data_IF_237757345966
#
_entry.id   IF_237757345966
#
_cell.length_a   1.000
_cell.length_b   1.000
_cell.length_c   1.000
_cell.angle_alpha   90.00
_cell.angle_beta   90.00
_cell.angle_gamma   90.00
#
_symmetry.space_group_name_H-M   'P 1'
#
loop_
_entity.id
_entity.type
_entity.pdbx_description
1 polymer ?
#
# COMPACT_ATOMS: atom_id res chain seq x y z
N UNK A 1 -12.41 0.23 50.04
CA UNK A 1 -12.61 1.19 48.88
C UNK A 1 -11.65 0.80 47.59
N UNK A 2 -12.85 0.04 46.94
CA UNK A 2 -11.89 -0.20 45.17
C UNK A 2 -11.51 0.78 44.48
N UNK A 3 -9.97 0.97 44.53
CA UNK A 3 -9.46 1.74 43.49
C UNK A 3 -9.97 1.47 42.30
N UNK A 4 -11.41 2.16 41.30
CA UNK A 4 -11.63 1.84 39.98
C UNK A 4 -9.96 2.27 39.39
N UNK A 5 -9.72 1.26 38.53
CA UNK A 5 -8.59 1.54 37.73
C UNK A 5 -9.00 2.29 36.63
N UNK A 6 -8.65 3.45 36.30
CA UNK A 6 -9.12 4.38 34.98
C UNK A 6 -8.49 3.82 33.93
N UNK A 7 -8.85 2.60 33.27
CA UNK A 7 -9.01 2.15 32.12
C UNK A 7 -8.80 3.44 30.79
N UNK A 8 -7.74 3.76 30.97
CA UNK A 8 -7.62 4.89 30.08
C UNK A 8 -7.75 4.16 28.59
N UNK A 9 -8.44 4.36 27.79
CA UNK A 9 -8.22 3.68 26.18
C UNK A 9 -7.55 3.60 25.31
N UNK A 10 -6.70 3.05 25.08
CA UNK A 10 -4.91 2.94 24.59
C UNK A 10 -5.65 3.71 22.76
N UNK A 11 -4.55 4.25 22.73
CA UNK A 11 -4.33 4.90 21.10
C UNK A 11 -4.32 3.62 20.55
N UNK A 12 -5.00 3.58 19.22
CA UNK A 12 -4.84 2.73 18.11
C UNK A 12 -4.19 2.95 16.93
N UNK A 13 -3.59 2.34 16.67
CA UNK A 13 -2.80 2.72 14.87
C UNK A 13 -2.52 1.36 14.22
N UNK A 14 -3.25 1.45 13.26
CA UNK A 14 -3.04 0.02 12.10
C UNK A 14 -2.41 0.65 11.08
N UNK A 15 -1.47 0.34 10.67
CA UNK A 15 -0.60 0.55 9.45
C UNK A 15 -0.89 -0.56 8.38
N UNK A 16 -1.17 -0.49 7.33
CA UNK A 16 -1.35 -1.28 6.45
C UNK A 16 -0.25 -0.69 5.36
N UNK A 17 0.78 -1.49 4.07
CA UNK A 17 1.08 -1.23 3.20
C UNK A 17 0.12 -2.09 1.93
N UNK A 18 0.63 -2.03 0.55
CA UNK A 18 -0.24 -2.45 -0.41
C UNK A 18 0.91 -3.24 -0.99
N UNK A 19 0.30 -4.56 -1.56
CA UNK A 19 0.93 -5.44 -1.88
C UNK A 19 2.43 -6.29 -1.54
N UNK A 20 2.52 -5.64 -0.19
CA UNK A 20 3.86 -6.11 0.15
C UNK A 20 3.63 -7.49 0.71
N UNK A 21 4.92 -8.38 -0.03
CA UNK A 21 5.54 -9.91 -0.07
C UNK A 21 5.78 -10.03 1.77
N UNK A 22 5.54 -11.51 2.07
CA UNK A 22 5.76 -11.48 2.98
C UNK A 22 7.13 -11.68 3.89
N UNK A 23 7.68 -12.11 2.62
CA UNK A 23 9.39 -12.94 2.63
C UNK A 23 10.67 -11.31 2.39
N UNK A 24 9.67 -9.94 2.91
CA UNK A 24 10.10 -8.56 2.45
C UNK A 24 10.95 -7.52 4.08
N UNK A 25 10.60 -9.23 4.78
CA UNK A 25 10.80 -8.46 6.92
C UNK A 25 12.31 -9.26 6.80
N UNK A 26 13.09 -8.37 7.17
CA UNK A 26 14.56 -9.67 7.55
C UNK A 26 14.41 -10.10 8.71
N UNK A 27 13.74 -9.54 9.70
CA UNK A 27 13.67 -10.43 11.06
C UNK A 27 12.35 -11.76 10.80
N UNK A 28 11.89 -11.53 10.48
CA UNK A 28 11.28 -12.80 10.17
C UNK A 28 11.91 -13.66 9.17
N UNK A 29 13.66 -13.69 8.93
CA UNK A 29 13.85 -14.81 8.26
C UNK A 29 14.55 -14.47 6.66
N UNK A 30 14.57 -13.49 6.55
CA UNK A 30 15.40 -12.71 5.06
C UNK A 30 16.11 -12.09 5.19
N UNK A 31 17.49 -12.89 5.38
CA UNK A 31 18.78 -11.87 5.78
C UNK A 31 18.88 -10.69 4.60
N UNK A 32 18.38 -10.87 3.75
CA UNK A 32 18.89 -10.07 2.73
C UNK A 32 18.37 -8.84 2.37
N UNK A 33 17.18 -8.93 3.45
CA UNK A 33 16.47 -7.47 3.22
C UNK A 33 17.17 -6.43 4.47
N UNK A 34 16.22 -5.34 4.41
CA UNK A 34 16.67 -4.38 5.07
C UNK A 34 15.72 -3.22 5.40
N UNK A 35 14.99 -3.68 6.92
CA UNK A 35 13.69 -3.38 7.58
C UNK A 35 14.32 -2.68 9.23
N UNK A 36 14.76 -2.32 9.06
CA UNK A 36 15.01 -1.96 10.81
C UNK A 36 13.70 -1.88 11.45
N UNK A 37 13.04 -0.59 10.94
CA UNK A 37 11.90 -0.47 12.39
C UNK A 37 10.68 -1.35 12.13
N UNK A 38 10.62 -2.37 10.94
CA UNK A 38 9.92 -3.34 10.75
C UNK A 38 10.39 -4.57 11.88
N UNK A 39 11.66 -4.80 11.68
CA UNK A 39 12.45 -5.64 12.72
C UNK A 39 12.40 -5.23 14.04
N UNK A 40 12.68 -3.77 14.73
CA UNK A 40 12.23 -3.48 15.83
C UNK A 40 11.02 -4.07 16.04
N UNK A 41 9.87 -4.22 15.34
CA UNK A 41 8.36 -4.01 15.47
C UNK A 41 7.85 -5.49 15.76
N UNK A 42 8.70 -6.45 15.23
CA UNK A 42 8.74 -7.83 15.14
C UNK A 42 9.22 -8.38 16.43
N UNK A 43 10.30 -7.76 16.92
CA UNK A 43 10.66 -8.35 18.22
C UNK A 43 10.43 -7.79 19.59
N UNK A 44 9.41 -6.61 19.17
CA UNK A 44 8.82 -5.69 20.57
C UNK A 44 7.18 -6.48 20.39
N UNK A 45 7.33 -6.64 19.52
CA UNK A 45 5.59 -7.14 19.47
C UNK A 45 5.18 -8.93 19.29
N UNK A 46 3.90 -9.20 18.61
CA UNK A 46 3.81 -10.50 18.02
C UNK A 46 3.35 -10.15 16.52
N UNK A 47 4.36 -11.84 15.90
CA UNK A 47 4.02 -11.53 14.90
C UNK A 47 3.63 -12.96 14.46
N UNK A 48 2.46 -12.76 13.28
CA UNK A 48 1.48 -13.90 12.90
C UNK A 48 2.33 -14.02 11.44
N UNK A 49 2.97 -15.30 11.29
CA UNK A 49 3.79 -15.68 10.21
C UNK A 49 3.05 -16.72 9.47
N UNK A 50 1.56 -17.10 9.76
CA UNK A 50 0.30 -17.49 8.98
C UNK A 50 -0.82 -16.83 8.92
N UNK A 51 -0.62 -15.42 8.49
CA UNK A 51 -1.86 -14.79 8.56
C UNK A 51 -1.76 -14.55 7.39
N UNK A 52 -3.20 -14.77 6.38
CA UNK A 52 -3.32 -14.83 5.01
C UNK A 52 -4.18 -13.82 4.79
N UNK A 53 -4.54 -13.29 3.74
CA UNK A 53 -4.77 -12.41 2.41
C UNK A 53 -6.07 -13.08 2.52
N UNK A 54 -7.92 -12.54 2.98
CA UNK A 54 -8.67 -13.27 2.26
C UNK A 54 -8.77 -13.27 0.77
N UNK A 55 -8.74 -12.42 0.03
CA UNK A 55 -8.54 -11.74 -1.35
C UNK A 55 -7.27 -10.87 -1.74
N UNK A 56 -6.68 -11.79 -2.88
CA UNK A 56 -5.22 -11.07 -3.20
C UNK A 56 -5.99 -9.54 -3.94
N UNK A 57 -6.90 -8.75 -4.02
CA UNK A 57 -7.28 -7.74 -4.59
C UNK A 57 -7.35 -6.83 -3.77
N UNK A 58 -7.03 -5.56 -3.93
CA UNK A 58 -6.54 -4.84 -2.62
C UNK A 58 -8.07 -4.31 -1.95
N UNK A 59 -8.64 -3.75 -3.20
CA UNK A 59 -10.69 -3.29 -2.01
C UNK A 59 -11.03 -4.41 -1.84
N UNK A 60 -11.25 -5.41 -2.29
CA UNK A 60 -12.03 -6.95 -1.51
C UNK A 60 -11.22 -7.24 -0.47
N UNK A 61 -10.19 -6.83 -0.21
CA UNK A 61 -8.79 -7.50 0.75
C UNK A 61 -9.17 -6.53 1.81
N UNK A 62 -9.05 -4.83 1.71
CA UNK A 62 -9.22 -4.08 2.76
C UNK A 62 -10.82 -4.52 3.41
N UNK A 63 -12.03 -4.12 2.20
CA UNK A 63 -13.58 -4.74 2.36
C UNK A 63 -13.39 -5.55 3.66
N UNK A 64 -12.90 -7.08 3.65
CA UNK A 64 -12.80 -8.12 4.35
C UNK A 64 -12.44 -7.72 6.12
N UNK A 65 -11.36 -6.38 6.02
CA UNK A 65 -10.52 -6.47 7.00
C UNK A 65 -11.42 -5.60 7.84
N UNK A 66 -11.89 -4.59 7.12
CA UNK A 66 -13.28 -3.31 7.40
C UNK A 66 -14.68 -3.51 7.96
N UNK A 67 -14.99 -4.75 7.47
CA UNK A 67 -16.01 -5.32 7.84
C UNK A 67 -15.98 -6.63 8.57
N UNK A 68 -14.79 -6.92 8.74
CA UNK A 68 -14.79 -8.35 9.40
C UNK A 68 -15.28 -9.50 8.71
N UNK A 69 -15.22 -9.55 7.66
CA UNK A 69 -16.30 -10.46 6.87
C UNK A 69 -15.22 -10.75 5.80
N UNK A 70 -15.80 -12.49 4.64
CA UNK A 70 -15.31 -12.81 3.93
C UNK A 70 -15.72 -11.97 2.37
N UNK A 71 -14.85 -11.97 1.33
CA UNK A 71 -15.74 -11.49 -0.05
C UNK A 71 -16.96 -11.94 -0.26
N UNK A 72 -16.98 -13.24 -0.46
CA UNK A 72 -18.53 -13.69 -0.20
C UNK A 72 -19.82 -13.69 0.49
N UNK A 73 -19.45 -13.15 1.54
CA UNK A 73 -20.35 -11.99 2.44
C UNK A 73 -20.72 -11.06 1.80
N UNK A 74 -19.50 -10.35 1.82
CA UNK A 74 -19.92 -8.92 1.65
C UNK A 74 -20.17 -8.52 0.36
N UNK A 75 -20.22 -9.42 -0.89
CA UNK A 75 -19.99 -9.09 -1.91
C UNK A 75 -19.20 -8.33 -2.63
N UNK A 76 -17.72 -8.18 -2.24
CA UNK A 76 -16.82 -6.98 -2.49
C UNK A 76 -15.42 -8.13 -3.46
N UNK A 77 -16.02 -8.71 -4.52
CA UNK A 77 -14.70 -9.35 -5.13
C UNK A 77 -13.52 -8.25 -6.00
N UNK A 78 -14.19 -7.33 -6.41
CA UNK A 78 -13.49 -6.68 -7.44
C UNK A 78 -12.97 -5.12 -6.77
N UNK A 79 -12.29 -4.20 -7.73
CA UNK A 79 -11.75 -2.94 -7.42
C UNK A 79 -12.79 -1.77 -7.40
N UNK A 80 -14.52 -2.43 -8.19
CA UNK A 80 -14.77 -1.59 -8.96
C UNK A 80 -16.34 -1.30 -7.67
N UNK A 81 -16.26 -2.71 -6.31
CA UNK A 81 -17.70 -2.48 -6.08
C UNK A 81 -17.30 -1.37 -4.76
N UNK A 82 -19.01 -0.56 -4.51
CA UNK A 82 -18.79 0.32 -3.33
C UNK A 82 -19.22 -0.37 -1.68
N UNK A 83 -18.39 -0.02 -1.30
CA UNK A 83 -18.71 -0.56 0.47
C UNK A 83 -17.78 0.53 1.26
N UNK A 84 -18.26 0.28 2.21
CA UNK A 84 -18.02 1.18 3.37
C UNK A 84 -17.47 0.46 4.94
N UNK A 85 -16.55 0.86 5.50
CA UNK A 85 -15.86 0.72 6.84
C UNK A 85 -17.43 0.65 7.76
N UNK A 86 -17.41 -0.71 8.21
CA UNK A 86 -18.22 -0.38 9.63
C UNK A 86 -18.40 0.00 11.22
N UNK A 87 -17.18 -1.04 11.75
CA UNK A 87 -16.29 -0.98 12.91
C UNK A 87 -15.93 0.44 13.49
N UNK A 88 -15.19 1.47 11.94
CA UNK A 88 -14.43 2.68 12.83
C UNK A 88 -15.71 3.74 13.22
N UNK A 89 -16.84 3.70 12.69
CA UNK A 89 -17.86 4.36 13.04
C UNK A 89 -18.69 3.42 14.49
N UNK A 90 -18.10 2.66 14.82
CA UNK A 90 -17.84 2.29 16.65
C UNK A 90 -17.12 2.46 17.32
N UNK A 91 -15.99 2.90 16.77
CA UNK A 91 -14.61 2.94 17.44
C UNK A 91 -15.35 4.98 17.92
N UNK A 92 -15.62 5.48 16.55
CA UNK A 92 -15.98 6.88 16.96
C UNK A 92 -17.14 7.24 17.93
N UNK A 93 -18.22 6.07 17.67
CA UNK A 93 -19.12 6.30 19.19
C UNK A 93 -19.15 6.23 20.67
N UNK A 94 -17.72 5.07 20.63
CA UNK A 94 -17.12 4.78 21.80
C UNK A 94 -16.33 6.24 22.42
N UNK A 95 -16.29 7.52 21.53
CA UNK A 95 -15.33 8.44 21.81
C UNK A 95 -13.86 8.34 21.30
N UNK A 96 -13.65 7.67 20.39
CA UNK A 96 -12.09 7.86 19.57
C UNK A 96 -12.39 8.56 19.01
N UNK A 97 -11.44 9.70 18.41
CA UNK A 97 -11.19 10.06 17.56
C UNK A 97 -10.24 9.38 15.97
N UNK A 98 -11.38 9.52 15.07
CA UNK A 98 -10.97 8.20 13.72
C UNK A 98 -10.25 8.88 12.71
N UNK A 99 -9.40 8.83 12.34
CA UNK A 99 -8.39 9.26 11.21
C UNK A 99 -7.69 8.26 10.16
N UNK A 100 -7.62 8.63 8.98
CA UNK A 100 -7.00 8.03 7.73
C UNK A 100 -6.10 8.60 6.91
N UNK A 101 -4.97 8.01 6.75
CA UNK A 101 -4.24 8.89 6.28
C UNK A 101 -3.28 8.23 4.88
N UNK A 102 -3.27 8.42 3.84
CA UNK A 102 -3.11 7.75 3.00
C UNK A 102 -4.01 6.57 2.36
N UNK A 103 -3.89 5.22 1.92
CA UNK A 103 -4.75 4.69 1.14
C UNK A 103 -5.56 3.74 1.59
N UNK A 104 -7.15 4.23 1.72
CA UNK A 104 -7.97 3.45 2.22
C UNK A 104 -9.07 2.49 1.02
N UNK A 105 -8.32 2.95 -0.11
CA UNK A 105 -9.42 2.25 -1.76
C UNK A 105 -11.00 1.94 -0.98
N UNK A 106 -11.76 2.50 -0.34
CA UNK A 106 -12.86 2.66 -0.57
C UNK A 106 -13.86 3.01 -1.77
N UNK A 107 -15.33 3.27 -1.85
CA UNK A 107 -15.56 3.40 -3.22
C UNK A 107 -16.85 4.26 -2.90
N UNK A 108 -17.63 5.33 -2.95
CA UNK A 108 -16.28 6.41 -3.40
C UNK A 108 -15.66 6.95 -2.22
N UNK A 109 -14.46 7.43 -3.04
CA UNK A 109 -13.09 7.72 -2.54
C UNK A 109 -12.91 8.55 -1.77
N UNK A 110 -13.35 9.71 -1.92
CA UNK A 110 -14.16 10.49 -0.93
C UNK A 110 -15.65 10.21 0.28
N UNK A 111 -15.88 9.18 0.18
CA UNK A 111 -16.43 8.38 1.11
C UNK A 111 -16.02 8.52 2.87
N UNK A 112 -16.37 9.20 3.75
CA UNK A 112 -15.95 9.09 5.07
C UNK A 112 -15.76 8.26 5.74
N UNK A 113 -16.28 7.00 5.08
CA UNK A 113 -16.15 5.56 5.82
C UNK A 113 -15.87 5.37 7.73
N UNK A 114 -16.73 6.34 8.43
CA UNK A 114 -16.91 6.37 9.88
C UNK A 114 -15.63 7.55 10.30
N UNK A 115 -14.56 7.72 9.50
CA UNK A 115 -13.94 8.55 10.17
C UNK A 115 -14.07 10.31 9.80
N UNK A 116 -13.59 11.01 11.20
CA UNK A 116 -13.72 12.38 11.26
C UNK A 116 -12.85 13.10 10.03
N UNK A 117 -11.55 12.85 10.38
CA UNK A 117 -10.65 13.20 8.84
C UNK A 117 -9.98 12.16 8.30
N UNK A 118 -9.93 13.07 7.01
CA UNK A 118 -9.37 11.54 5.92
C UNK A 118 -8.47 12.75 5.35
N UNK A 119 -6.96 12.40 4.97
CA UNK A 119 -5.94 12.80 4.28
C UNK A 119 -5.60 11.60 2.84
N UNK A 120 -6.29 11.31 2.34
CA UNK A 120 -6.45 10.19 1.45
C UNK A 120 -5.32 10.35 0.23
N UNK A 121 -4.90 9.03 -0.07
CA UNK A 121 -3.56 9.15 -0.97
C UNK A 121 -3.97 7.48 -1.55
N UNK A 122 -4.94 7.86 -2.84
CA UNK A 122 -5.50 6.38 -2.95
C UNK A 122 -4.08 5.33 -4.14
N UNK A 123 -3.57 6.38 -5.04
CA UNK A 123 -2.87 5.89 -6.45
C UNK A 123 -1.98 6.26 -6.44
N UNK A 124 -1.01 5.35 -6.57
CA UNK A 124 1.06 6.12 -6.72
C UNK A 124 1.39 6.76 -8.25
N UNK A 125 -0.30 6.42 -9.12
CA UNK A 125 -0.02 6.55 -10.52
C UNK A 125 -1.22 6.92 -11.19
N UNK A 126 -1.13 8.13 -12.09
CA UNK A 126 -2.38 8.45 -13.07
C UNK A 126 -3.63 7.35 -13.63
N UNK A 127 -4.46 7.42 -13.61
CA UNK A 127 -5.31 6.42 -14.44
C UNK A 127 -5.45 7.32 -15.58
N UNK A 128 -5.34 5.76 -16.61
CA UNK A 128 -5.42 6.18 -17.94
C UNK A 128 -7.08 6.72 -18.83
N UNK A 129 -7.61 6.71 -18.05
CA UNK A 129 -8.37 7.25 -18.97
C UNK A 129 -9.35 9.11 -18.35
N UNK A 130 -8.28 9.14 -17.51
CA UNK A 130 -8.87 10.28 -16.83
C UNK A 130 -7.92 11.09 -17.27
N UNK A 131 -8.56 12.47 -18.07
CA UNK A 131 -7.62 13.81 -18.64
C UNK A 131 -8.01 14.40 -17.18
N UNK A 132 -6.43 15.43 -16.86
CA UNK A 132 -6.53 16.47 -15.73
C UNK A 132 -8.24 16.96 -15.66
N UNK A 133 -9.10 17.81 -16.78
CA UNK A 133 -9.88 18.50 -16.05
C UNK A 133 -11.42 17.32 -16.13
N UNK A 134 -11.10 16.15 -16.45
CA UNK A 134 -12.19 15.04 -16.15
C UNK A 134 -12.24 14.63 -14.68
N UNK A 135 -11.32 15.14 -14.02
CA UNK A 135 -10.93 14.40 -12.81
C UNK A 135 -11.67 15.51 -11.41
N UNK A 136 -12.96 14.34 -11.53
CA UNK A 136 -13.87 15.06 -10.17
C UNK A 136 -13.25 14.91 -8.59
N UNK A 137 -11.89 14.35 -8.65
CA UNK A 137 -11.36 14.42 -7.32
C UNK A 137 -9.89 14.09 -7.70
N UNK A 138 -9.09 15.43 -6.65
CA UNK A 138 -7.92 15.41 -6.29
C UNK A 138 -7.75 14.89 -4.99
N UNK A 139 -6.97 13.58 -4.72
CA UNK A 139 -6.62 13.08 -3.37
C UNK A 139 -5.16 14.62 -2.54
N UNK A 140 -4.95 14.16 -1.70
CA UNK A 140 -4.11 15.23 -0.60
C UNK A 140 -2.66 15.39 -1.53
N UNK A 141 -2.14 13.79 -2.12
CA UNK A 141 -0.75 13.95 -3.04
C UNK A 141 -1.03 14.59 -4.30
N UNK A 142 -1.98 14.84 -5.14
CA UNK A 142 -2.13 15.56 -6.34
C UNK A 142 -2.39 16.86 -5.83
N UNK A 143 -2.96 17.47 -4.59
CA UNK A 143 -3.02 18.34 -4.53
C UNK A 143 -1.56 19.25 -4.09
N UNK A 144 -1.14 18.36 -3.43
CA UNK A 144 0.73 18.71 -3.05
C UNK A 144 1.75 18.41 -4.05
N UNK A 145 1.82 17.85 -5.23
CA UNK A 145 2.00 17.68 -6.34
C UNK A 145 1.71 18.99 -7.25
N UNK A 146 0.20 19.60 -7.33
CA UNK A 146 0.48 20.28 -8.32
C UNK A 146 0.75 21.67 -7.45
N UNK A 147 0.77 21.69 -6.35
CA UNK A 147 0.94 23.12 -5.52
C UNK A 147 2.55 23.43 -5.73
N UNK A 148 3.53 22.24 -6.29
CA UNK A 148 4.85 22.75 -5.95
C UNK A 148 4.79 22.55 -7.62
N UNK A 149 3.91 22.60 -8.86
CA UNK A 149 4.17 22.23 -9.98
C UNK A 149 4.60 21.43 -10.67
N UNK A 150 4.52 20.29 -10.13
CA UNK A 150 4.90 18.80 -10.11
C UNK A 150 3.61 18.11 -10.98
N UNK A 151 3.90 16.90 -12.14
CA UNK A 151 2.81 16.29 -12.14
C UNK A 151 2.57 14.83 -11.65
N UNK A 152 1.48 14.02 -11.26
CA UNK A 152 1.55 12.86 -11.05
C UNK A 152 1.95 11.82 -11.94
N UNK A 153 2.93 11.02 -11.55
CA UNK A 153 3.64 9.95 -12.75
C UNK A 153 2.53 9.25 -12.98
N UNK A 154 2.85 8.80 -14.04
CA UNK A 154 1.90 7.70 -14.88
C UNK A 154 2.73 6.64 -15.71
N UNK A 155 2.45 5.33 -14.99
CA UNK A 155 3.37 4.01 -15.79
C UNK A 155 2.47 4.07 -17.39
N UNK A 156 1.54 4.86 -18.09
CA UNK A 156 0.94 4.84 -19.08
C UNK A 156 1.53 5.57 -20.03
N UNK A 157 2.33 6.92 -19.67
CA UNK A 157 3.21 7.76 -19.64
C UNK A 157 4.29 7.06 -20.55
N UNK A 158 4.93 6.78 -19.35
CA UNK A 158 6.48 5.41 -19.81
C UNK A 158 6.09 4.69 -20.99
N UNK A 159 4.80 3.84 -20.66
CA UNK A 159 4.39 2.46 -21.74
C UNK A 159 4.40 3.54 -22.99
N UNK A 160 3.57 4.44 -23.34
CA UNK A 160 3.71 5.23 -24.67
C UNK A 160 4.98 5.50 -25.09
N UNK A 161 6.07 6.30 -23.94
CA UNK A 161 7.41 7.09 -24.78
C UNK A 161 8.16 6.08 -25.11
N UNK A 162 8.15 4.90 -24.03
CA UNK A 162 9.44 3.67 -24.47
C UNK A 162 8.98 2.18 -23.82
N UNK A 163 8.30 1.99 -24.23
CA UNK A 163 7.50 0.37 -24.22
C UNK A 163 8.32 -0.55 -24.15
N UNK A 164 9.46 -0.71 -24.97
CA UNK A 164 10.48 -1.36 -25.04
C UNK A 164 11.65 -1.24 -23.45
N UNK A 165 11.63 -0.19 -23.30
CA UNK A 165 12.16 -0.09 -21.98
C UNK A 165 11.40 -0.53 -20.69
N UNK A 166 10.34 0.03 -20.36
CA UNK A 166 9.33 -0.49 -19.70
C UNK A 166 9.16 -1.97 -19.75
N UNK A 167 8.85 -2.73 -20.60
CA UNK A 167 9.00 -4.21 -20.25
C UNK A 167 9.95 -4.91 -19.67
N UNK A 168 11.38 -4.08 -20.25
CA UNK A 168 12.93 -4.82 -19.58
C UNK A 168 13.10 -4.76 -18.68
N UNK A 169 12.87 -3.29 -17.73
CA UNK A 169 12.81 -3.28 -16.63
C UNK A 169 11.48 -4.00 -15.81
N UNK A 170 10.77 -4.18 -16.24
CA UNK A 170 9.62 -4.81 -15.28
C UNK A 170 8.62 -4.32 -14.93
N UNK A 171 8.68 -2.44 -15.30
CA UNK A 171 7.71 -1.29 -15.05
C UNK A 171 8.81 -0.37 -13.93
N UNK A 172 9.64 -1.14 -13.57
CA UNK A 172 10.45 -0.07 -12.22
C UNK A 172 11.18 1.07 -13.09
N UNK A 173 11.58 1.83 -12.16
CA UNK A 173 12.33 3.26 -12.28
C UNK A 173 12.85 3.90 -11.05
N UNK A 174 13.69 4.39 -10.89
CA UNK A 174 14.20 5.28 -10.20
C UNK A 174 13.61 6.39 -9.57
N UNK A 175 12.63 6.70 -8.81
CA UNK A 175 11.55 7.93 -8.37
C UNK A 175 12.73 9.01 -8.71
N UNK A 176 11.91 10.29 -9.96
CA UNK A 176 12.66 11.48 -10.46
C UNK A 176 12.31 12.76 -9.85
N UNK A 177 11.79 12.89 -8.84
CA UNK A 177 11.35 14.22 -8.15
C UNK A 177 11.84 14.51 -6.63
N UNK A 178 11.49 15.06 -6.02
CA UNK A 178 11.96 15.37 -4.74
C UNK A 178 11.05 13.80 -3.66
N UNK A 179 12.37 13.53 -2.77
CA UNK A 179 12.22 12.65 -1.97
C UNK A 179 10.83 12.82 -0.96
N UNK A 180 10.48 13.54 -0.67
CA UNK A 180 9.45 13.70 0.19
C UNK A 180 8.09 13.98 -0.67
N UNK A 181 8.40 13.74 -2.24
CA UNK A 181 6.97 13.99 -2.95
C UNK A 181 6.90 12.51 -2.99
N UNK A 182 7.58 11.47 -2.65
CA UNK A 182 7.28 10.19 -3.25
C UNK A 182 5.91 9.79 -2.28
N UNK A 183 4.95 8.90 -3.04
CA UNK A 183 4.07 9.07 -2.30
C UNK A 183 3.85 8.03 -1.00
N UNK A 184 4.26 7.17 -0.55
CA UNK A 184 5.43 6.46 0.78
C UNK A 184 5.81 7.65 2.31
N UNK A 185 6.86 8.58 1.44
CA UNK A 185 7.04 9.49 2.13
C UNK A 185 5.93 10.82 2.53
N UNK A 186 5.85 10.63 1.14
CA UNK A 186 4.05 12.06 1.86
C UNK A 186 3.44 11.52 2.77
N UNK A 187 2.55 10.07 3.18
CA UNK A 187 2.13 9.45 3.93
C UNK A 187 2.54 9.37 5.05
N UNK A 188 3.61 8.90 5.14
CA UNK A 188 4.67 8.90 6.10
C UNK A 188 4.75 10.27 7.48
N UNK A 189 4.71 11.20 6.52
CA UNK A 189 5.08 12.49 6.88
C UNK A 189 3.74 13.61 7.50
N UNK A 190 2.80 13.55 6.65
CA UNK A 190 1.38 13.82 6.65
C UNK A 190 0.94 12.68 8.14
N UNK A 191 1.19 11.70 8.33
CA UNK A 191 1.00 10.93 9.75
C UNK A 191 2.07 11.25 10.58
N UNK A 192 3.10 11.35 10.29
CA UNK A 192 4.42 12.43 11.96
C UNK A 192 2.99 13.76 12.42
N UNK A 193 3.75 15.16 11.28
CA UNK A 193 2.81 15.84 10.96
C UNK A 193 1.16 15.62 11.52
N UNK A 194 -0.10 15.32 11.60
CA UNK A 194 -0.84 14.80 12.04
C UNK A 194 -0.67 14.26 13.66
N UNK A 195 0.08 13.73 14.19
CA UNK A 195 0.42 12.92 15.26
C UNK A 195 0.96 14.28 16.38
N UNK A 196 2.05 15.20 15.69
CA UNK A 196 3.04 15.95 16.48
C UNK A 196 1.78 17.49 16.63
N UNK A 197 0.70 17.44 15.33
CA UNK A 197 0.26 18.71 16.04
C UNK A 197 -1.04 18.60 16.50
N UNK A 198 -1.30 17.22 16.78
CA UNK A 198 -2.47 17.03 17.76
C UNK A 198 -3.08 17.63 18.68
N UNK A 199 -4.11 18.37 19.16
CA UNK A 199 -4.26 18.93 20.65
C UNK A 199 -5.11 18.14 21.50
N UNK A 200 -5.72 17.24 20.63
CA UNK A 200 -6.66 16.73 21.77
C UNK A 200 -6.15 15.43 22.60
N UNK A 201 -7.01 15.45 23.98
CA UNK A 201 -6.65 14.65 24.90
C UNK A 201 -7.84 13.32 24.65
N UNK A 202 -8.18 13.51 23.72
CA UNK A 202 -9.15 12.28 23.58
C UNK A 202 -8.10 10.65 22.91
N UNK A 203 -8.56 9.37 23.09
CA UNK A 203 -8.14 8.55 22.19
C UNK A 203 -8.08 8.17 21.16
N UNK A 204 -7.26 8.10 20.04
CA UNK A 204 -7.29 8.14 18.76
C UNK A 204 -7.22 6.58 18.00
N UNK A 205 -7.80 6.60 17.25
CA UNK A 205 -8.14 5.73 16.05
C UNK A 205 -7.32 5.53 14.79
N UNK A 206 -5.96 5.75 14.31
CA UNK A 206 -5.22 6.29 13.49
C UNK A 206 -4.84 5.03 12.49
N UNK A 207 -5.58 5.33 11.08
CA UNK A 207 -5.24 3.92 9.77
C UNK A 207 -4.33 5.50 9.24
N UNK A 208 -3.31 4.01 8.80
CA UNK A 208 -2.03 4.45 7.78
C UNK A 208 -1.91 3.71 6.59
N UNK A 209 -2.31 4.11 5.66
CA UNK A 209 -2.68 3.68 4.01
C UNK A 209 -0.98 3.80 3.15
N UNK A 210 0.12 2.88 3.28
CA UNK A 210 0.78 2.84 2.08
C UNK A 210 0.57 2.81 0.88
N UNK A 211 0.72 3.61 0.17
CA UNK A 211 0.44 2.96 -1.54
C UNK A 211 1.02 2.35 -2.02
N UNK A 212 2.54 1.99 -1.19
CA UNK A 212 3.84 1.07 -1.90
C UNK A 212 3.59 -0.15 -0.95
N UNK A 213 4.46 -1.48 -1.03
CA UNK A 213 4.93 -1.29 -2.48
C UNK A 213 4.44 -1.28 -3.62
N UNK A 214 3.34 -1.64 -3.62
CA UNK A 214 2.23 -1.59 -5.12
C UNK A 214 2.92 -1.08 -6.26
N UNK A 215 3.24 -1.58 -7.85
CA UNK A 215 3.40 -0.59 -8.84
C UNK A 215 2.71 0.12 -9.09
N UNK A 216 3.34 1.02 -9.73
CA UNK A 216 4.97 1.19 -9.72
C UNK A 216 5.99 1.01 -9.15
N UNK A 217 6.84 0.25 -9.36
CA UNK A 217 8.32 0.29 -8.68
C UNK A 217 8.98 1.07 -8.64
N UNK A 218 9.16 2.32 -7.60
CA UNK A 218 9.60 3.72 -8.03
C UNK A 218 10.16 3.80 -6.79
N UNK A 219 11.49 3.39 -6.49
CA UNK A 219 12.24 3.26 -4.89
C UNK A 219 12.93 4.49 -5.92
N UNK A 220 13.03 5.29 -4.11
CA UNK A 220 13.98 7.05 -4.77
C UNK A 220 15.55 6.11 -4.37
N UNK A 221 16.61 6.80 -4.63
CA UNK A 221 18.15 6.57 -4.80
C UNK A 221 18.80 6.41 -3.41
N UNK A 222 18.45 6.72 -2.50
CA UNK A 222 18.52 6.24 -1.32
C UNK A 222 17.84 4.90 -0.99
N UNK A 223 16.90 4.88 -1.06
CA UNK A 223 16.41 2.98 -0.96
C UNK A 223 17.20 1.95 -1.93
N UNK A 224 17.48 2.45 -3.10
CA UNK A 224 17.95 1.75 -4.41
C UNK A 224 19.60 1.54 -3.89
N UNK A 225 19.99 2.17 -3.87
CA UNK A 225 21.62 2.65 -3.27
C UNK A 225 21.74 1.49 -2.19
N UNK A 226 20.59 1.03 -0.94
CA UNK A 226 20.73 0.17 -0.12
C UNK A 226 21.19 -1.39 -0.72
N UNK A 227 20.48 -1.60 -1.63
CA UNK A 227 20.71 -3.15 -2.44
C UNK A 227 21.05 -3.16 -3.91
N UNK A 228 22.06 -2.30 -4.00
CA UNK A 228 22.99 -2.59 -5.30
C UNK A 228 23.73 -3.54 -5.29
N UNK A 229 24.22 -4.17 -3.99
CA UNK A 229 24.86 -5.31 -4.38
C UNK A 229 24.35 -6.37 -3.12
N UNK A 230 23.32 -6.44 -3.78
CA UNK A 230 22.90 -7.29 -2.36
C UNK A 230 22.59 -8.30 -3.18
N UNK A 231 23.25 -9.81 -3.23
CA UNK A 231 22.34 -10.63 -4.06
C UNK A 231 21.02 -11.66 -3.23
N UNK A 232 20.20 -11.12 -3.73
CA UNK A 232 18.83 -12.01 -4.09
C UNK A 232 18.40 -13.58 -4.14
N UNK A 233 17.81 -14.29 -3.21
CA UNK A 233 17.87 -15.48 -3.49
C UNK A 233 16.76 -15.31 -4.82
N UNK A 234 17.52 -16.65 -5.93
CA UNK A 234 16.42 -17.38 -6.91
C UNK A 234 15.24 -17.91 -6.45
N UNK A 235 14.22 -16.73 -6.71
CA UNK A 235 13.12 -17.58 -6.76
C UNK A 235 12.44 -18.48 -8.03
N UNK A 236 12.63 -19.63 -7.62
CA UNK A 236 12.45 -20.76 -8.87
C UNK A 236 11.11 -20.78 -8.43
N UNK A 237 10.62 -20.29 -9.32
CA UNK A 237 9.45 -20.94 -10.26
C UNK A 237 9.63 -21.83 -11.52
N UNK A 238 10.28 -23.09 -10.84
CA UNK A 238 10.87 -23.83 -12.40
C UNK A 238 9.43 -23.94 -12.96
N UNK A 239 9.94 -23.84 -14.68
CA UNK A 239 8.85 -23.95 -16.00
C UNK A 239 7.94 -24.95 -15.14
N UNK A 240 8.29 -26.15 -14.68
CA UNK A 240 7.29 -26.94 -14.13
C UNK A 240 6.45 -26.29 -13.54
N UNK A 241 6.75 -26.11 -12.05
CA UNK A 241 5.85 -25.21 -11.65
C UNK A 241 4.60 -24.27 -12.13
N UNK A 242 5.48 -23.23 -12.84
CA UNK A 242 4.46 -22.54 -13.95
C UNK A 242 3.53 -23.53 -14.79
N UNK A 243 3.91 -24.36 -15.28
CA UNK A 243 2.95 -25.15 -16.21
C UNK A 243 2.12 -25.87 -15.01
N UNK A 244 2.21 -26.06 -14.41
CA UNK A 244 0.98 -26.72 -13.15
C UNK A 244 -0.23 -26.01 -12.63
N UNK A 245 -0.02 -24.52 -13.00
CA UNK A 245 -0.66 -23.24 -12.33
C UNK A 245 -1.87 -23.85 -12.96
N UNK A 246 -3.23 -22.92 -12.17
CA UNK A 246 -4.85 -23.06 -12.77
C UNK A 246 -4.65 -22.28 -14.20
N UNK A 247 -5.43 -22.76 -15.36
CA UNK A 247 -5.01 -22.07 -16.60
C UNK A 247 -5.51 -20.79 -16.38
N UNK A 248 -6.18 -19.82 -15.69
CA UNK A 248 -6.22 -19.09 -15.37
C UNK A 248 -4.99 -18.00 -15.02
N UNK A 249 -4.24 -18.61 -14.37
CA UNK A 249 -2.68 -18.35 -14.08
C UNK A 249 -2.01 -18.27 -15.39
N UNK A 250 -2.05 -19.34 -15.45
CA UNK A 250 -1.43 -19.31 -17.15
C UNK A 250 -1.67 -18.40 -18.26
N UNK A 251 -3.02 -17.91 -18.00
CA UNK A 251 -3.16 -17.36 -19.37
C UNK A 251 -3.49 -15.88 -18.77
N UNK A 252 -3.57 -15.25 -17.50
CA UNK A 252 -2.92 -14.11 -17.24
C UNK A 252 -1.36 -13.80 -17.09
N UNK A 253 -0.90 -14.52 -16.79
CA UNK A 253 0.99 -14.31 -17.11
C UNK A 253 1.25 -14.09 -18.63
N UNK A 254 0.29 -15.28 -19.37
CA UNK A 254 0.65 -14.83 -21.25
C UNK A 254 0.13 -13.22 -21.56
N UNK A 255 -0.98 -12.50 -20.75
CA UNK A 255 -1.33 -11.64 -21.14
C UNK A 255 -0.68 -10.31 -20.76
N UNK A 256 0.04 -10.55 -19.90
CA UNK A 256 0.79 -9.62 -18.92
C UNK A 256 1.87 -9.07 -19.58
N UNK A 257 2.65 -9.90 -20.29
CA UNK A 257 4.00 -10.13 -20.87
C UNK A 257 4.93 -11.16 -21.02
N UNK A 258 5.69 -11.24 -21.93
CA UNK A 258 6.64 -12.61 -21.99
C UNK A 258 7.61 -12.54 -20.92
N UNK A 259 7.59 -13.06 -19.88
CA UNK A 259 8.53 -13.42 -19.12
C UNK A 259 9.35 -14.11 -18.89
N UNK A 260 10.27 -13.35 -19.40
CA UNK A 260 12.34 -14.47 -19.59
C UNK A 260 12.35 -14.34 -17.80
N UNK A 261 12.32 -15.20 -17.22
CA UNK A 261 11.67 -15.70 -15.70
C UNK A 261 13.96 -15.70 -15.53
N UNK A 262 14.48 -15.65 -16.11
CA UNK A 262 16.21 -15.83 -16.24
C UNK A 262 16.84 -14.30 -16.57
N UNK A 263 16.01 -13.08 -16.96
CA UNK A 263 16.61 -12.06 -17.69
C UNK A 263 17.13 -11.06 -16.13
N UNK A 264 18.15 -10.46 -16.07
CA UNK A 264 18.67 -9.88 -15.13
C UNK A 264 17.42 -8.65 -14.62
N UNK A 265 16.61 -7.95 -15.36
CA UNK A 265 15.69 -7.58 -14.76
C UNK A 265 14.55 -7.91 -14.10
N UNK A 266 14.78 -9.02 -13.91
CA UNK A 266 13.34 -10.17 -13.03
C UNK A 266 14.04 -10.06 -12.07
N UNK A 267 15.23 -10.33 -11.75
CA UNK A 267 16.76 -11.10 -10.37
C UNK A 267 16.55 -9.35 -9.64
N UNK A 268 16.49 -8.54 -10.76
CA UNK A 268 16.68 -7.09 -10.01
C UNK A 268 15.51 -6.42 -9.10
N UNK A 269 14.51 -6.73 -9.67
CA UNK A 269 12.99 -6.35 -9.69
C UNK A 269 12.46 -7.10 -8.18
N UNK A 270 12.95 -8.36 -7.51
CA UNK A 270 12.62 -9.11 -6.88
C UNK A 270 12.75 -8.81 -5.12
#
# INVERSE_FOLDING_TARGET
MSQKIDHQKPNIVLIMTDQQRADTIAELGHPWMQTPNLDRLVKQGTSFTNCFVTSPVCVSSRASVFLGAYPHTTNVYTNFETWQPNWVSWLAQVGYHCVNIGKMHINPYDAKGGFHQRFFVENKDRPLFLEDHERALYDEWDKALKARGLEKPSRYTRVRDDRDAFLKNLGCFTWETDDDMHPDNFVGDTAVWWLEDRKASSPFFLQIGFPGPHPPYDPTDEFLAIYKDTEFPHRAASQQELAQQPKMHQQLRQSMVDFNIDSVAWRENL
#
